data_IF_311458512004
#
_entry.id   IF_311458512004
#
_cell.length_a   1.000
_cell.length_b   1.000
_cell.length_c   1.000
_cell.angle_alpha   90.00
_cell.angle_beta   90.00
_cell.angle_gamma   90.00
#
_symmetry.space_group_name_H-M   'P 1'
#
loop_
_entity.id
_entity.type
_entity.pdbx_description
1 polymer ?
#
# COMPACT_ATOMS: atom_id res chain seq x y z
N UNK A 1 19.25 -1.00 -10.51
CA UNK A 1 18.99 -2.29 -10.64
C UNK A 1 19.27 -2.90 -9.11
N UNK A 2 17.39 -2.83 -9.00
CA UNK A 2 17.49 -3.87 -7.65
C UNK A 2 17.02 -5.13 -8.11
N UNK A 3 17.71 -6.24 -7.74
CA UNK A 3 17.42 -7.54 -7.46
C UNK A 3 16.48 -8.02 -6.44
N UNK A 4 14.90 -8.07 -6.83
CA UNK A 4 14.12 -8.30 -5.94
C UNK A 4 13.83 -9.70 -5.92
N UNK A 5 14.03 -10.94 -5.04
CA UNK A 5 13.41 -12.30 -5.23
C UNK A 5 12.82 -12.65 -4.78
N UNK A 6 11.26 -12.73 -5.95
CA UNK A 6 9.92 -13.03 -5.46
C UNK A 6 9.58 -14.48 -5.28
N UNK A 7 9.71 -14.81 -4.23
CA UNK A 7 9.41 -16.11 -3.23
C UNK A 7 7.73 -16.08 -2.93
N UNK A 8 7.33 -17.63 -3.21
CA UNK A 8 5.92 -17.52 -2.99
C UNK A 8 5.30 -18.31 -1.91
N UNK A 9 5.59 -17.02 -0.28
CA UNK A 9 5.61 -17.90 1.05
C UNK A 9 3.91 -16.94 1.25
N UNK A 10 3.21 -17.36 0.67
CA UNK A 10 2.25 -16.46 1.45
C UNK A 10 0.40 -17.75 0.86
N UNK A 11 0.98 -18.95 0.75
CA UNK A 11 -0.18 -20.09 0.55
C UNK A 11 -0.66 -20.07 1.38
N UNK A 12 -0.18 -20.45 2.72
CA UNK A 12 -0.82 -21.06 3.63
C UNK A 12 -0.58 -19.91 5.07
N UNK A 13 -0.40 -19.18 4.99
CA UNK A 13 -0.66 -18.20 6.04
C UNK A 13 -1.99 -17.55 6.34
N UNK A 14 -2.41 -17.28 7.51
CA UNK A 14 -3.89 -16.98 7.89
C UNK A 14 -4.12 -15.93 8.19
N UNK A 15 -4.89 -14.80 7.68
CA UNK A 15 -5.22 -13.95 7.06
C UNK A 15 -4.44 -12.40 8.42
N UNK A 16 -4.88 -13.31 9.70
CA UNK A 16 -4.47 -12.29 10.81
C UNK A 16 -2.53 -12.69 10.55
N UNK A 17 -1.86 -13.51 10.46
CA UNK A 17 -0.50 -13.65 10.14
C UNK A 17 0.06 -12.69 9.50
N UNK A 18 -0.71 -12.67 8.40
CA UNK A 18 0.04 -11.52 7.08
C UNK A 18 -0.68 -10.26 7.84
N UNK A 19 -1.48 -10.27 8.62
CA UNK A 19 -1.51 -8.66 9.36
C UNK A 19 -0.69 -8.41 10.14
N UNK A 20 -0.44 -9.25 11.09
CA UNK A 20 0.65 -8.97 12.41
C UNK A 20 2.13 -8.79 11.67
N UNK A 21 2.44 -8.87 10.09
CA UNK A 21 3.72 -8.81 9.85
C UNK A 21 3.43 -7.33 8.86
N UNK A 22 2.17 -7.18 8.58
CA UNK A 22 2.01 -6.07 8.06
C UNK A 22 2.20 -4.92 8.97
N UNK A 23 1.49 -5.43 10.04
CA UNK A 23 1.68 -4.03 11.21
C UNK A 23 3.01 -3.93 11.38
N UNK A 24 3.79 -5.14 11.71
CA UNK A 24 5.28 -4.76 12.36
C UNK A 24 5.94 -3.81 11.14
N UNK A 25 5.46 -3.98 9.73
CA UNK A 25 7.02 -3.53 8.91
C UNK A 25 5.86 -2.09 8.74
N UNK A 26 4.87 -1.85 8.78
CA UNK A 26 4.17 -0.45 9.05
C UNK A 26 5.13 0.72 10.08
N UNK A 27 5.22 -0.36 11.07
CA UNK A 27 5.58 0.10 12.25
C UNK A 27 6.78 0.88 12.39
N UNK A 28 7.96 0.61 11.28
CA UNK A 28 9.24 1.17 10.93
C UNK A 28 9.00 2.07 10.37
N UNK A 29 7.67 2.98 9.89
CA UNK A 29 7.75 4.11 8.70
C UNK A 29 7.64 4.93 10.30
N UNK A 30 8.36 5.63 10.51
CA UNK A 30 8.64 6.40 11.69
C UNK A 30 8.38 8.06 11.31
N UNK A 31 8.84 8.51 10.01
CA UNK A 31 8.99 9.92 9.39
C UNK A 31 7.62 10.03 8.13
N UNK A 32 7.55 11.20 8.36
CA UNK A 32 5.72 11.37 7.11
C UNK A 32 7.01 11.33 5.69
N UNK A 33 6.57 10.79 5.07
CA UNK A 33 5.98 10.62 3.90
C UNK A 33 5.77 11.48 2.44
N UNK A 34 7.06 11.89 2.21
CA UNK A 34 6.34 13.17 1.15
C UNK A 34 6.44 12.34 -0.47
N UNK A 35 5.16 12.98 -1.59
CA UNK A 35 4.76 12.60 -2.72
C UNK A 35 6.19 12.86 -3.54
N UNK A 36 6.79 12.68 -4.30
CA UNK A 36 7.44 12.99 -5.08
C UNK A 36 7.17 14.12 -6.54
N UNK A 37 5.72 13.75 -6.42
CA UNK A 37 5.49 13.90 -7.79
C UNK A 37 4.00 15.46 -7.42
N UNK A 38 3.28 15.55 -6.37
CA UNK A 38 2.77 16.13 -6.59
C UNK A 38 2.98 17.21 -4.99
N UNK A 39 4.22 16.73 -3.99
CA UNK A 39 4.85 17.14 -2.51
C UNK A 39 3.77 17.20 -1.56
N UNK A 40 3.13 16.32 -1.79
CA UNK A 40 2.15 16.33 -0.39
C UNK A 40 2.21 15.45 0.35
N UNK A 41 1.96 15.35 1.58
CA UNK A 41 2.72 14.94 3.18
C UNK A 41 1.83 13.66 3.66
N UNK A 42 2.22 12.11 3.49
CA UNK A 42 0.98 11.43 4.36
C UNK A 42 2.05 11.30 5.73
N UNK A 43 1.10 11.00 6.87
CA UNK A 43 1.11 10.46 7.84
C UNK A 43 0.91 9.49 8.53
N UNK A 44 1.95 8.63 8.27
CA UNK A 44 1.15 6.98 8.82
C UNK A 44 1.01 7.45 10.67
N UNK A 45 0.08 7.43 10.88
CA UNK A 45 -0.17 7.35 12.46
C UNK A 45 -0.84 5.71 12.72
N UNK A 46 -1.15 5.43 13.99
CA UNK A 46 -1.82 4.16 14.41
C UNK A 46 -2.96 3.67 13.75
N UNK A 47 -3.74 4.97 13.89
CA UNK A 47 -5.23 4.49 13.23
C UNK A 47 -5.17 4.07 11.63
N UNK A 48 -3.96 4.97 11.00
CA UNK A 48 -3.98 5.00 9.50
C UNK A 48 -3.37 3.35 9.41
N UNK A 49 -2.34 2.92 10.22
CA UNK A 49 -1.37 1.95 10.32
C UNK A 49 -2.84 0.30 10.52
N UNK A 50 -3.72 0.49 11.27
CA UNK A 50 -4.61 -0.34 11.47
C UNK A 50 -5.68 -0.26 10.18
N UNK A 51 -6.01 0.76 9.50
CA UNK A 51 -6.53 0.88 8.50
C UNK A 51 -6.14 0.05 7.06
N UNK A 52 -5.03 0.63 6.65
CA UNK A 52 -3.64 -0.03 5.76
C UNK A 52 -3.70 -1.56 6.06
N UNK A 53 -3.63 -1.69 7.60
CA UNK A 53 -3.80 -3.57 7.62
C UNK A 53 -5.06 -3.98 8.14
N UNK A 54 -5.93 -3.76 7.34
CA UNK A 54 -7.27 -4.41 8.25
C UNK A 54 -7.23 -5.53 7.17
N UNK A 55 -8.43 -6.82 8.02
CA UNK A 55 -8.29 -7.76 6.89
C UNK A 55 -9.08 -7.49 5.67
N UNK A 56 -9.71 -6.50 5.19
CA UNK A 56 -10.25 -6.34 4.25
C UNK A 56 -9.05 -5.94 3.12
N UNK A 57 -8.31 -4.71 3.95
CA UNK A 57 -6.93 -4.48 2.91
C UNK A 57 -5.75 -5.59 2.79
N UNK A 58 -5.34 -6.30 4.01
CA UNK A 58 -4.99 -7.94 3.77
C UNK A 58 -5.14 -8.50 2.76
N UNK A 59 -6.75 -8.76 2.57
CA UNK A 59 -7.29 -9.53 1.40
C UNK A 59 -7.05 -8.92 -0.17
N UNK A 60 -7.03 -8.19 0.36
CA UNK A 60 -7.16 -7.50 -1.80
C UNK A 60 -5.47 -6.99 -2.00
N UNK A 61 -4.79 -6.69 -1.12
CA UNK A 61 -3.74 -6.81 -1.78
C UNK A 61 -2.64 -8.10 -1.70
N UNK A 62 -3.61 -9.10 -0.86
CA UNK A 62 -3.06 -10.71 -1.25
C UNK A 62 -3.55 -11.14 -2.92
N UNK A 63 -4.79 -10.99 -3.10
CA UNK A 63 -5.79 -10.85 -4.23
C UNK A 63 -4.88 -10.22 -5.48
N UNK A 64 -4.10 -8.96 -5.19
CA UNK A 64 -3.30 -8.51 -6.28
C UNK A 64 -1.43 -8.67 -6.11
N UNK A 65 -1.53 -10.01 -5.20
CA UNK A 65 0.31 -9.77 -5.32
C UNK A 65 0.63 -9.46 -4.41
N UNK A 66 0.50 -8.54 -3.78
CA UNK A 66 1.45 -8.12 -2.41
C UNK A 66 1.96 -8.41 -1.53
N UNK A 67 3.51 -8.17 -1.05
CA UNK A 67 3.98 -8.44 0.17
C UNK A 67 3.33 -7.26 0.68
N UNK A 68 3.04 -7.60 2.37
CA UNK A 68 2.11 -6.14 2.98
C UNK A 68 2.82 -5.27 3.32
N UNK A 69 3.90 -4.98 2.92
CA UNK A 69 4.57 -3.97 3.81
C UNK A 69 5.83 -3.14 3.70
N UNK A 70 6.63 -3.42 3.06
CA UNK A 70 8.17 -2.51 2.58
C UNK A 70 7.80 -1.84 1.33
N UNK A 71 6.83 -2.16 0.56
CA UNK A 71 6.43 -1.30 -0.43
C UNK A 71 5.74 0.03 -0.40
N UNK A 72 4.85 -0.11 0.40
CA UNK A 72 3.94 1.02 1.04
C UNK A 72 4.23 2.27 0.77
N UNK A 73 5.62 2.69 1.24
CA UNK A 73 6.50 4.03 1.43
C UNK A 73 6.90 3.81 0.05
N UNK A 74 7.36 3.39 -0.95
CA UNK A 74 7.90 3.53 -1.86
C UNK A 74 6.46 3.60 -3.13
N UNK A 75 5.62 3.01 -3.09
CA UNK A 75 4.20 3.24 -3.56
C UNK A 75 3.26 4.27 -3.39
N UNK A 76 3.63 4.86 -2.40
CA UNK A 76 3.21 6.91 -1.87
C UNK A 76 4.18 7.86 -2.56
N UNK A 77 5.06 7.32 -2.39
CA UNK A 77 6.26 8.40 -2.93
C UNK A 77 6.58 8.79 -4.76
N UNK A 78 5.98 7.72 -5.36
CA UNK A 78 6.14 7.72 -6.77
C UNK A 78 4.70 7.69 -7.16
N UNK A 79 3.97 7.62 -6.75
CA UNK A 79 2.50 7.76 -6.76
C UNK A 79 2.03 8.88 -7.47
N UNK A 80 1.27 8.65 -8.66
CA UNK A 80 0.78 10.11 -9.70
C UNK A 80 -0.46 10.37 -9.10
N UNK A 81 -0.69 11.74 -8.96
CA UNK A 81 -2.01 12.02 -8.76
C UNK A 81 -2.81 11.58 -10.02
N UNK A 82 -3.97 11.45 -9.97
CA UNK A 82 -4.66 11.29 -10.79
C UNK A 82 -6.26 12.20 -10.91
N UNK A 83 -6.91 12.19 -9.41
CA UNK A 83 -7.69 13.13 -9.21
C UNK A 83 -7.98 13.36 -8.10
N UNK A 84 -8.88 14.73 -7.68
CA UNK A 84 -9.15 14.70 -6.43
C UNK A 84 -10.75 14.59 -6.36
N UNK A 85 -11.40 14.20 -5.70
CA UNK A 85 -12.62 13.70 -5.87
C UNK A 85 -13.33 14.73 -4.22
N UNK A 86 -14.50 14.78 -3.88
CA UNK A 86 -15.40 15.12 -2.55
C UNK A 86 -15.67 13.87 -1.82
N UNK A 87 -15.74 13.83 -0.99
CA UNK A 87 -17.04 12.92 -0.06
C UNK A 87 -18.22 12.81 -0.05
N UNK A 88 -18.40 12.10 -1.22
CA UNK A 88 -19.78 11.85 -1.33
C UNK A 88 -20.53 11.03 -0.32
N UNK A 89 -19.69 10.00 0.27
CA UNK A 89 -20.31 8.65 0.89
C UNK A 89 -21.47 9.68 2.53
N UNK A 90 -20.41 10.25 2.83
CA UNK A 90 -21.02 11.33 4.22
C UNK A 90 -21.48 12.65 3.91
N UNK A 91 -21.46 13.10 2.44
CA UNK A 91 -21.98 14.15 2.34
C UNK A 91 -21.08 15.08 2.42
N UNK A 92 -19.79 15.08 3.25
CA UNK A 92 -18.93 16.32 3.57
C UNK A 92 -17.94 16.37 2.04
N UNK A 93 -18.55 17.95 0.91
CA UNK A 93 -18.13 18.03 -0.47
C UNK A 93 -17.09 19.00 0.14
N UNK A 94 -16.66 19.60 1.31
CA UNK A 94 -15.71 20.31 1.61
C UNK A 94 -14.52 19.45 2.10
N UNK A 95 -14.90 17.70 1.97
CA UNK A 95 -13.62 16.79 2.38
C UNK A 95 -13.36 16.45 0.77
N UNK A 96 -11.63 17.41 0.33
CA UNK A 96 -11.01 16.34 -0.67
C UNK A 96 -10.50 14.68 -0.55
N UNK A 97 -10.75 14.13 -1.33
CA UNK A 97 -10.20 12.85 -1.14
C UNK A 97 -9.01 12.91 -2.72
N UNK A 98 -7.53 12.78 -2.43
CA UNK A 98 -6.89 12.60 -3.58
C UNK A 98 -6.79 11.06 -4.51
N UNK A 99 -6.72 10.74 -5.35
CA UNK A 99 -6.98 9.40 -5.75
C UNK A 99 -5.47 9.55 -6.40
N UNK A 100 -4.74 8.49 -6.20
CA UNK A 100 -3.31 8.35 -6.72
C UNK A 100 -3.57 7.00 -7.41
N UNK A 101 -2.49 6.72 -8.50
CA UNK A 101 -1.91 5.78 -9.42
C UNK A 101 -0.70 5.39 -9.30
N UNK A 102 -0.16 4.35 -9.11
CA UNK A 102 0.81 3.66 -9.54
C UNK A 102 1.05 3.53 -10.75
N UNK A 103 1.98 3.09 -11.85
CA UNK A 103 2.19 2.36 -12.45
C UNK A 103 3.54 1.36 -12.19
N UNK A 104 3.26 -0.22 -11.87
CA UNK A 104 4.32 -0.69 -11.86
C UNK A 104 4.34 -2.15 -12.54
N UNK A 105 5.60 -1.99 -13.59
CA UNK A 105 5.50 -3.24 -14.28
C UNK A 105 5.23 -4.86 -13.43
N UNK A 106 4.51 -5.40 -13.55
CA UNK A 106 4.59 -6.58 -13.19
C UNK A 106 5.58 -7.44 -14.35
N UNK A 107 6.33 -7.83 -13.86
CA UNK A 107 7.48 -8.14 -14.91
C UNK A 107 7.26 -9.97 -14.35
N UNK A 108 5.98 -10.77 -15.45
CA UNK A 108 5.90 -11.47 -15.23
C UNK A 108 7.14 -12.92 -15.03
N UNK A 109 7.00 -13.42 -14.14
CA UNK A 109 7.67 -14.87 -13.45
C UNK A 109 7.95 -15.60 -14.62
N UNK A 110 9.15 -15.77 -15.40
CA UNK A 110 9.83 -16.32 -16.14
C UNK A 110 9.24 -18.06 -15.16
N UNK A 111 8.31 -18.83 -15.66
CA UNK A 111 8.78 -20.17 -14.72
C UNK A 111 9.53 -20.94 -15.60
N UNK A 112 10.46 -21.07 -14.69
CA UNK A 112 11.85 -22.14 -15.43
C UNK A 112 10.83 -23.38 -15.06
N UNK A 113 10.61 -24.15 -16.16
CA UNK A 113 10.62 -25.70 -16.46
C UNK A 113 11.22 -26.23 -15.90
#
# INVERSE_FOLDING_TARGET
MIKIEVLAENKDKKAYDLRSDALKALKTIRKPITNKHDGRVAIVNKAGRLKMTSDEAVRESVKHGFTAAEHIQELYEEAKLREIQPDLKHGYTSVQIPRYEVMFDLKACKCKH
#
